data_IF_669224024687
#
_entry.id   IF_669224024687
#
_cell.length_a   1.000
_cell.length_b   1.000
_cell.length_c   1.000
_cell.angle_alpha   90.00
_cell.angle_beta   90.00
_cell.angle_gamma   90.00
#
_symmetry.space_group_name_H-M   'P 1'
#
loop_
_entity.id
_entity.type
_entity.pdbx_description
1 polymer ?
#
# COMPACT_ATOMS: atom_id res chain seq x y z
N UNK A 1 20.27 18.79 -56.00
CA UNK A 1 19.66 19.19 -55.29
C UNK A 1 18.19 18.95 -55.29
N UNK A 2 17.49 18.41 -54.37
CA UNK A 2 15.90 18.30 -54.16
C UNK A 2 15.64 19.40 -53.45
N UNK A 3 14.84 20.18 -54.15
CA UNK A 3 14.49 20.97 -53.13
C UNK A 3 12.84 20.22 -52.89
N UNK A 4 12.66 20.41 -51.48
CA UNK A 4 11.51 19.84 -50.79
C UNK A 4 10.68 21.33 -50.94
N UNK A 5 9.50 21.20 -51.61
CA UNK A 5 8.51 22.23 -51.18
C UNK A 5 7.88 22.20 -49.64
N UNK A 6 7.69 22.79 -48.55
CA UNK A 6 7.14 22.99 -47.83
C UNK A 6 6.20 23.83 -47.51
N UNK A 7 5.08 23.01 -47.68
CA UNK A 7 4.27 24.03 -48.13
C UNK A 7 3.16 24.62 -46.74
N UNK A 8 2.83 25.83 -46.83
CA UNK A 8 1.99 26.41 -44.87
C UNK A 8 0.86 25.69 -45.05
N UNK A 9 0.16 24.79 -45.70
CA UNK A 9 -0.60 23.77 -45.20
C UNK A 9 0.28 22.18 -44.54
N UNK A 10 1.22 22.04 -44.60
CA UNK A 10 1.87 21.12 -43.96
C UNK A 10 2.29 21.38 -42.57
N UNK A 11 2.77 23.01 -42.84
CA UNK A 11 3.24 23.15 -41.46
C UNK A 11 1.76 23.67 -40.39
N UNK A 12 0.90 24.35 -40.94
CA UNK A 12 -0.19 23.94 -40.35
C UNK A 12 -0.38 23.13 -39.46
N UNK A 13 -0.52 21.96 -40.27
CA UNK A 13 -1.44 20.54 -39.81
C UNK A 13 0.04 19.47 -38.76
N UNK A 14 0.83 19.66 -39.32
CA UNK A 14 2.25 19.82 -38.02
C UNK A 14 2.09 20.50 -36.36
N UNK A 15 1.78 22.06 -36.88
CA UNK A 15 1.17 22.23 -35.77
C UNK A 15 -0.21 22.11 -34.82
N UNK A 16 -1.17 22.00 -35.11
CA UNK A 16 -2.34 20.96 -35.01
C UNK A 16 -1.83 19.67 -34.36
N UNK A 17 -1.26 18.97 -34.99
CA UNK A 17 -1.25 17.66 -34.49
C UNK A 17 -0.21 17.66 -33.40
N UNK A 18 0.86 18.71 -32.73
CA UNK A 18 1.28 19.01 -32.00
C UNK A 18 0.71 19.42 -30.41
N UNK A 19 -0.66 20.30 -31.62
CA UNK A 19 -0.88 20.66 -29.95
C UNK A 19 -2.40 19.68 -29.50
N UNK A 20 -2.86 18.86 -30.58
CA UNK A 20 -3.42 18.15 -30.40
C UNK A 20 -2.50 16.83 -29.04
N UNK A 21 -1.45 16.56 -29.30
CA UNK A 21 -0.71 15.78 -28.78
C UNK A 21 -0.43 16.49 -27.02
N UNK A 22 -0.28 17.76 -27.06
CA UNK A 22 0.02 18.68 -25.81
C UNK A 22 -1.57 18.22 -25.05
N UNK A 23 -2.24 18.56 -25.61
CA UNK A 23 -3.58 17.97 -24.79
C UNK A 23 -3.94 17.02 -24.35
N UNK A 24 -3.62 15.81 -24.76
CA UNK A 24 -3.43 14.16 -24.57
C UNK A 24 -2.38 14.15 -23.17
N UNK A 25 -1.37 14.66 -23.21
CA UNK A 25 -0.27 14.68 -22.74
C UNK A 25 -0.91 15.51 -20.49
N UNK A 26 -1.38 16.47 -21.14
CA UNK A 26 -2.58 17.14 -19.92
C UNK A 26 -3.03 16.47 -19.39
N UNK A 27 -3.73 15.82 -20.17
CA UNK A 27 -5.29 14.76 -19.72
C UNK A 27 -4.61 13.68 -18.87
N UNK A 28 -3.09 13.12 -19.57
CA UNK A 28 -2.81 12.10 -18.74
C UNK A 28 -2.28 12.54 -17.60
N UNK A 29 -1.73 13.39 -17.03
CA UNK A 29 -0.58 14.15 -16.22
C UNK A 29 -1.99 14.31 -15.17
N UNK A 30 -2.96 14.61 -15.57
CA UNK A 30 -4.27 15.17 -14.68
C UNK A 30 -5.00 13.59 -14.07
N UNK A 31 -4.67 12.26 -14.77
CA UNK A 31 -4.62 10.76 -14.35
C UNK A 31 -3.69 10.36 -13.74
N UNK A 32 -2.54 10.42 -14.39
CA UNK A 32 -1.35 9.93 -13.60
C UNK A 32 -0.01 10.55 -13.24
N UNK A 33 1.01 10.98 -12.56
CA UNK A 33 2.19 11.50 -12.37
C UNK A 33 2.06 13.14 -12.23
N UNK A 34 1.25 13.40 -11.65
CA UNK A 34 0.98 14.84 -10.91
C UNK A 34 1.08 14.46 -9.41
N UNK A 35 1.51 15.67 -9.06
CA UNK A 35 1.68 15.76 -7.32
C UNK A 35 -0.08 15.96 -6.96
N UNK A 36 -0.99 15.84 -7.35
CA UNK A 36 -2.41 15.58 -6.44
C UNK A 36 -3.31 14.31 -7.31
N UNK A 37 -2.27 14.32 -8.82
CA UNK A 37 -3.02 12.66 -8.97
C UNK A 37 -3.21 11.31 -8.70
N UNK A 38 -4.52 10.71 -8.58
CA UNK A 38 -4.70 9.48 -7.66
C UNK A 38 -3.18 8.44 -7.69
N UNK A 39 -2.56 8.25 -8.35
CA UNK A 39 -1.84 7.60 -8.69
C UNK A 39 -0.35 8.13 -9.25
N UNK A 40 0.79 8.46 -8.06
CA UNK A 40 1.96 8.95 -8.35
C UNK A 40 3.39 8.17 -8.10
N UNK A 41 3.89 8.25 -8.98
CA UNK A 41 5.40 7.38 -8.89
C UNK A 41 6.04 8.83 -8.52
N UNK A 42 6.71 8.77 -7.56
CA UNK A 42 7.50 10.06 -7.07
C UNK A 42 9.06 9.56 -7.64
N UNK A 43 9.74 10.97 -7.41
CA UNK A 43 10.98 11.42 -7.77
C UNK A 43 11.94 10.36 -6.61
N UNK A 44 11.89 9.09 -6.08
CA UNK A 44 12.14 8.51 -5.14
C UNK A 44 11.91 6.95 -6.01
N UNK A 45 10.48 6.85 -6.64
CA UNK A 45 10.65 5.61 -7.17
C UNK A 45 9.28 5.00 -6.31
N UNK A 46 8.94 5.53 -5.45
CA UNK A 46 7.36 5.69 -4.47
C UNK A 46 6.19 5.31 -5.57
N UNK A 47 5.56 4.25 -5.67
CA UNK A 47 4.23 4.86 -5.82
C UNK A 47 3.24 5.00 -4.89
N UNK A 48 2.41 5.82 -5.07
CA UNK A 48 1.20 6.33 -4.21
C UNK A 48 0.33 5.96 -4.49
N UNK A 49 -0.84 5.92 -4.10
CA UNK A 49 -2.22 6.08 -4.46
C UNK A 49 -2.89 6.70 -3.48
N UNK A 50 -3.69 7.78 -3.64
CA UNK A 50 -3.58 9.24 -2.61
C UNK A 50 -4.70 10.02 -3.39
N UNK A 51 -5.28 10.85 -2.06
CA UNK A 51 -6.61 11.68 -2.47
C UNK A 51 -7.55 11.33 -1.77
N UNK A 52 -8.76 13.00 -1.30
CA UNK A 52 -9.57 12.76 -0.69
C UNK A 52 -10.76 11.75 -1.28
N UNK A 53 -10.63 11.37 -2.41
CA UNK A 53 -12.14 10.46 -2.67
C UNK A 53 -11.59 9.19 -2.60
N UNK A 54 -12.57 8.08 -2.36
CA UNK A 54 -12.77 6.63 -2.11
C UNK A 54 -11.96 5.74 -3.22
N UNK A 55 -10.27 4.88 -2.88
CA UNK A 55 -9.91 4.28 -3.55
C UNK A 55 -10.73 2.54 -3.28
N UNK A 56 -11.62 2.29 -4.35
CA UNK A 56 -12.27 0.94 -4.20
C UNK A 56 -11.15 -0.33 -5.34
N UNK A 57 -10.77 -1.16 -4.20
CA UNK A 57 -10.14 -2.13 -5.11
C UNK A 57 -10.98 -4.08 -5.17
N UNK A 58 -11.03 -3.98 -6.40
CA UNK A 58 -11.77 -5.29 -6.51
C UNK A 58 -11.40 -6.75 -6.86
N UNK A 59 -11.54 -7.42 -5.47
CA UNK A 59 -10.93 -8.80 -5.29
C UNK A 59 -10.06 -8.84 -4.37
N UNK A 60 -8.86 -9.23 -4.42
CA UNK A 60 -7.87 -9.75 -3.23
C UNK A 60 -6.84 -8.98 -3.17
N UNK A 61 -6.26 -8.65 -1.88
CA UNK A 61 -5.27 -7.63 -2.33
C UNK A 61 -4.09 -8.56 -1.33
N UNK A 62 -2.55 -8.48 -2.47
CA UNK A 62 -1.62 -9.57 -1.42
C UNK A 62 -0.31 -8.69 -1.52
N UNK A 63 0.02 -8.46 -0.09
CA UNK A 63 1.47 -8.03 0.53
C UNK A 63 2.77 -8.41 0.61
N UNK A 64 3.26 -8.69 -0.37
CA UNK A 64 4.65 -10.07 -0.10
C UNK A 64 4.17 -10.87 -0.56
N UNK A 65 3.41 -11.74 -1.07
CA UNK A 65 2.66 -12.88 -0.74
C UNK A 65 2.26 -13.40 -2.78
N UNK A 66 2.87 -14.36 -2.91
CA UNK A 66 2.21 -15.16 -4.02
C UNK A 66 0.97 -15.50 -4.19
N UNK A 67 0.24 -16.01 -4.05
CA UNK A 67 -1.11 -16.35 -3.90
C UNK A 67 -1.81 -15.80 -2.81
N UNK A 68 -3.44 -15.59 -3.08
CA UNK A 68 -4.16 -15.44 -1.74
C UNK A 68 -5.78 -16.02 -2.01
N UNK A 69 -5.83 -16.55 -0.55
CA UNK A 69 -6.93 -17.70 -0.41
C UNK A 69 -8.13 -16.64 -1.32
N UNK A 70 -9.16 -17.09 -2.05
CA UNK A 70 -10.62 -17.00 -2.30
C UNK A 70 -11.20 -16.45 -1.72
N UNK A 71 -11.45 -16.88 -0.24
CA UNK A 71 -12.18 -16.14 1.10
C UNK A 71 -11.08 -15.12 1.92
N UNK A 72 -10.07 -14.51 1.31
CA UNK A 72 -9.53 -13.46 1.97
C UNK A 72 -9.63 -12.08 1.08
N UNK A 73 -10.03 -11.00 1.54
CA UNK A 73 -9.87 -9.97 1.21
C UNK A 73 -8.43 -9.31 0.79
N UNK A 74 -7.61 -9.59 2.26
CA UNK A 74 -6.59 -8.91 2.47
C UNK A 74 -5.49 -10.23 2.51
N UNK A 75 -4.16 -10.14 2.31
CA UNK A 75 -2.80 -11.38 3.12
C UNK A 75 -1.68 -10.45 3.17
N UNK A 76 -1.29 -10.10 3.84
CA UNK A 76 0.15 -9.91 4.28
C UNK A 76 0.99 -10.39 4.42
N UNK A 77 2.35 -10.92 4.00
CA UNK A 77 3.65 -11.27 5.09
C UNK A 77 4.01 -10.66 6.00
N UNK A 78 4.00 -9.76 6.03
CA UNK A 78 4.19 -8.71 7.10
C UNK A 78 3.44 -7.80 8.03
N UNK A 79 3.66 -7.85 9.36
CA UNK A 79 2.53 -7.35 10.18
C UNK A 79 2.01 -6.46 9.57
N UNK A 80 0.62 -5.89 10.12
CA UNK A 80 -0.26 -4.75 9.42
C UNK A 80 -0.49 -3.85 11.04
N UNK A 81 -0.64 -2.79 10.50
CA UNK A 81 -1.08 -1.95 11.54
C UNK A 81 -2.35 -0.91 11.18
N UNK A 82 -3.51 -1.07 11.85
CA UNK A 82 -4.56 -0.50 12.13
C UNK A 82 -4.72 0.08 13.37
N UNK A 83 -5.12 1.99 12.92
CA UNK A 83 -5.49 3.10 13.59
C UNK A 83 -4.04 2.94 14.84
N UNK A 84 -2.56 3.23 14.15
CA UNK A 84 -1.57 2.97 14.95
C UNK A 84 -0.96 1.41 15.80
N UNK A 85 -2.07 0.73 15.76
CA UNK A 85 -1.59 -0.20 16.85
C UNK A 85 -1.53 -1.68 15.36
N UNK A 86 -0.29 -2.26 15.77
CA UNK A 86 0.54 -3.19 15.38
C UNK A 86 0.10 -4.40 15.81
N UNK A 87 -0.58 -5.08 14.42
CA UNK A 87 -0.99 -6.51 14.61
C UNK A 87 -0.10 -7.58 14.18
N UNK A 88 0.97 -8.74 14.52
CA UNK A 88 1.69 -9.67 14.36
C UNK A 88 1.11 -10.98 14.74
N UNK A 89 1.88 -11.73 14.16
CA UNK A 89 1.49 -13.19 14.78
C UNK A 89 3.01 -13.99 15.51
N UNK A 90 3.02 -14.69 16.28
CA UNK A 90 4.12 -15.32 16.68
C UNK A 90 3.99 -16.38 18.01
N UNK A 91 5.28 -17.19 18.18
CA UNK A 91 5.44 -18.12 19.15
C UNK A 91 5.88 -17.96 20.37
N UNK A 92 6.14 -16.18 20.38
CA UNK A 92 6.30 -15.90 21.66
C UNK A 92 6.28 -14.02 22.16
N UNK A 93 6.18 -13.82 22.88
CA UNK A 93 6.73 -12.06 23.22
C UNK A 93 7.98 -11.44 22.60
N UNK A 94 7.76 -10.84 21.56
CA UNK A 94 8.94 -9.71 20.73
C UNK A 94 10.16 -10.10 21.82
N UNK A 95 11.53 -9.87 21.50
CA UNK A 95 12.75 -9.80 22.17
C UNK A 95 13.43 -8.54 21.59
N UNK A 96 12.79 -8.34 20.40
CA UNK A 96 13.77 -6.86 19.68
C UNK A 96 12.43 -5.91 19.06
N UNK A 97 12.76 -4.81 18.90
CA UNK A 97 11.99 -4.22 17.70
C UNK A 97 11.39 -3.14 18.76
N UNK A 98 10.55 -1.91 18.17
CA UNK A 98 9.91 -0.69 18.96
C UNK A 98 8.29 -1.37 18.83
N UNK A 99 7.81 -1.32 19.59
CA UNK A 99 6.17 -1.60 20.11
C UNK A 99 6.05 -0.51 20.90
N UNK A 100 4.66 -0.20 20.78
CA UNK A 100 3.97 0.70 21.52
C UNK A 100 2.61 0.18 21.93
N UNK A 101 2.02 0.61 23.46
CA UNK A 101 0.76 0.18 23.94
C UNK A 101 -0.34 0.20 23.20
N UNK A 102 -0.55 -1.22 23.25
CA UNK A 102 -1.47 -1.93 22.49
C UNK A 102 -1.71 -2.65 21.45
N UNK A 103 -0.65 -2.61 21.24
CA UNK A 103 0.41 -3.77 19.54
C UNK A 103 -0.32 -4.95 20.27
N UNK A 104 -0.11 -5.81 19.25
CA UNK A 104 -0.80 -7.32 19.53
C UNK A 104 0.24 -8.35 18.90
N UNK A 105 0.53 -9.28 19.62
CA UNK A 105 0.94 -10.40 18.84
C UNK A 105 0.18 -11.63 19.10
N UNK A 106 -0.24 -12.03 17.97
CA UNK A 106 -1.05 -12.94 18.06
C UNK A 106 -0.14 -14.54 18.09
N UNK A 107 -0.85 -15.68 19.12
CA UNK A 107 0.29 -16.75 19.19
C UNK A 107 -0.20 -17.72 18.07
N UNK A 108 0.14 -18.09 17.03
CA UNK A 108 1.13 -19.13 16.41
C UNK A 108 0.54 -20.54 16.24
N UNK A 109 0.42 -20.86 17.51
CA UNK A 109 0.28 -22.12 18.23
C UNK A 109 -0.97 -22.07 19.10
N UNK A 110 -2.39 -21.58 19.02
CA UNK A 110 -3.35 -21.91 19.73
C UNK A 110 -3.98 -22.60 20.29
N UNK A 111 -4.11 -22.80 21.57
CA UNK A 111 -4.67 -24.20 21.75
C UNK A 111 -5.91 -24.18 23.34
N UNK A 112 -6.44 -25.35 23.37
CA UNK A 112 -7.50 -25.71 24.38
C UNK A 112 -6.70 -25.30 25.77
N UNK A 113 -7.45 -24.32 26.65
CA UNK A 113 -7.18 -23.63 27.83
C UNK A 113 -5.59 -22.97 27.29
N UNK A 114 -5.59 -22.68 26.47
CA UNK A 114 -4.11 -21.31 25.81
C UNK A 114 -4.82 -20.59 25.84
N UNK A 115 -3.29 -19.90 25.34
CA UNK A 115 -3.88 -17.67 24.93
C UNK A 115 -3.97 -17.40 23.68
N UNK A 116 -4.80 -16.51 23.39
CA UNK A 116 -5.11 -15.71 22.01
C UNK A 116 -3.70 -15.07 21.37
N UNK A 117 -2.86 -14.53 22.73
CA UNK A 117 -1.77 -13.45 22.15
C UNK A 117 -1.36 -12.86 23.42
N UNK A 118 -0.46 -11.91 23.52
CA UNK A 118 0.01 -11.29 23.85
C UNK A 118 -0.05 -9.55 23.73
N UNK A 119 -0.23 -8.72 24.41
CA UNK A 119 -0.75 -7.65 24.29
C UNK A 119 0.13 -6.75 25.32
N UNK A 120 0.98 -5.49 24.56
CA UNK A 120 1.99 -4.86 24.61
C UNK A 120 1.29 -3.58 25.76
N UNK A 121 1.60 -3.35 27.40
CA UNK A 121 0.86 -2.52 28.03
C UNK A 121 1.96 -1.21 28.12
N UNK A 122 3.29 -1.44 27.98
CA UNK A 122 4.10 -0.28 27.76
C UNK A 122 4.45 -0.10 26.89
N UNK A 123 4.49 1.09 25.94
CA UNK A 123 5.95 1.15 24.77
C UNK A 123 7.39 1.39 25.22
N UNK A 124 7.98 0.50 24.75
CA UNK A 124 9.38 0.11 24.29
C UNK A 124 10.12 -0.57 23.51
N UNK A 125 11.19 -1.00 23.82
CA UNK A 125 12.37 -1.99 22.78
C UNK A 125 12.47 -3.07 23.37
N UNK A 126 12.12 -4.29 23.48
CA UNK A 126 10.53 -4.02 23.27
C UNK A 126 9.84 -3.30 24.09
N UNK A 127 8.88 -3.44 24.19
CA UNK A 127 7.74 -2.88 25.02
C UNK A 127 7.42 -4.22 26.66
N UNK A 128 6.49 -3.68 27.29
CA UNK A 128 6.22 -4.52 28.37
C UNK A 128 4.89 -5.40 27.93
N UNK A 129 4.63 -6.71 27.86
CA UNK A 129 3.96 -7.37 27.76
C UNK A 129 3.20 -8.72 28.56
N UNK A 130 1.65 -8.35 28.30
CA UNK A 130 0.89 -9.64 29.02
C UNK A 130 0.11 -10.71 28.29
N UNK A 131 -0.19 -11.62 28.71
CA UNK A 131 -1.33 -12.73 27.67
C UNK A 131 -2.49 -12.07 27.90
N UNK A 132 -2.87 -12.32 26.53
CA UNK A 132 -4.74 -11.62 26.94
C UNK A 132 -5.68 -13.22 26.05
N UNK A 133 -6.96 -12.46 26.04
CA UNK A 133 -7.73 -13.73 25.29
C UNK A 133 -7.37 -15.28 25.74
N UNK A 134 -7.99 -15.68 26.83
CA UNK A 134 -7.91 -16.87 27.15
C UNK A 134 -8.91 -18.18 26.39
N UNK A 135 -8.36 -19.20 25.65
CA UNK A 135 -9.15 -20.11 25.08
C UNK A 135 -10.07 -21.35 25.65
N UNK A 136 -11.28 -21.18 25.71
CA UNK A 136 -11.85 -22.51 26.14
C UNK A 136 -10.90 -23.71 26.04
N UNK A 137 -11.69 -24.37 26.50
CA UNK A 137 -11.74 -26.34 27.06
C UNK A 137 -12.05 -27.03 25.68
#
# INVERSE_FOLDING_TARGET
>A
MKLHKIDTNTITMAKEGLNSLSELLLGLGNVVGQEDSKLVVDAKGVLRIQGDTSTIIKGNLGIGVSNIPDDLSLETERPVKFQGKKFEVGNKIPTIGLYNKGDIVWDDDPKPNGILGWICIRTGTPGEWRTFGTIGA
#
